data_IF_701760687808
#
_entry.id   IF_701760687808
#
_cell.length_a   1.000
_cell.length_b   1.000
_cell.length_c   1.000
_cell.angle_alpha   90.00
_cell.angle_beta   90.00
_cell.angle_gamma   90.00
#
_symmetry.space_group_name_H-M   'P 1'
#
loop_
_entity.id
_entity.type
_entity.pdbx_description
1 polymer ?
#
# COMPACT_ATOMS: atom_id res chain seq x y z
N UNK A 1 -15.21 2.30 -13.70
CA UNK A 1 -14.59 3.28 -12.94
C UNK A 1 -15.23 4.35 -12.09
N UNK A 2 -16.34 4.72 -11.89
CA UNK A 2 -16.63 5.48 -11.04
C UNK A 2 -17.72 4.56 -10.13
N UNK A 3 -18.38 3.44 -10.22
CA UNK A 3 -18.66 2.59 -9.53
C UNK A 3 -17.18 2.30 -8.47
N UNK A 4 -16.44 1.88 -8.67
CA UNK A 4 -15.14 1.48 -8.33
C UNK A 4 -14.90 2.26 -7.25
N UNK A 5 -14.85 4.20 -7.62
CA UNK A 5 -14.67 5.20 -6.46
C UNK A 5 -15.57 5.53 -5.72
N UNK A 6 -16.44 4.80 -5.92
CA UNK A 6 -18.16 5.29 -5.19
C UNK A 6 -18.04 4.33 -4.05
N UNK A 7 -17.07 3.20 -4.40
CA UNK A 7 -17.27 1.69 -2.92
C UNK A 7 -15.83 1.71 -2.29
N UNK A 8 -15.14 2.71 -2.86
CA UNK A 8 -13.53 2.87 -2.02
C UNK A 8 -14.29 4.35 -1.35
N UNK A 9 -14.87 5.45 -1.72
CA UNK A 9 -15.19 5.93 -0.59
C UNK A 9 -16.20 5.72 0.36
N UNK A 10 -16.97 4.28 0.31
CA UNK A 10 -17.84 3.99 1.30
C UNK A 10 -17.35 3.47 2.40
N UNK A 11 -15.96 2.39 2.11
CA UNK A 11 -15.16 1.88 2.63
C UNK A 11 -14.48 3.07 3.69
N UNK A 12 -13.82 3.74 3.30
CA UNK A 12 -13.61 4.91 3.63
C UNK A 12 -13.97 5.98 4.86
N UNK A 13 -14.93 6.20 4.55
CA UNK A 13 -15.86 6.35 5.44
C UNK A 13 -16.17 5.91 6.35
N UNK A 14 -16.85 4.54 6.48
CA UNK A 14 -16.38 3.65 7.13
C UNK A 14 -15.62 3.08 8.44
N UNK A 15 -14.58 3.07 7.67
CA UNK A 15 -13.58 2.44 8.69
C UNK A 15 -13.25 4.47 9.45
N UNK A 16 -13.26 5.56 8.80
CA UNK A 16 -13.30 7.04 9.31
C UNK A 16 -14.00 7.00 10.35
N UNK A 17 -15.36 6.30 10.53
CA UNK A 17 -15.63 6.18 11.50
C UNK A 17 -15.63 5.63 12.74
N UNK A 18 -15.60 4.65 12.60
CA UNK A 18 -14.69 3.31 13.75
C UNK A 18 -13.53 3.48 13.91
N UNK A 19 -13.17 4.59 13.83
CA UNK A 19 -11.23 5.13 14.64
C UNK A 19 -11.23 6.11 15.49
N UNK A 20 -10.47 5.90 16.52
CA UNK A 20 -10.27 7.04 17.92
C UNK A 20 -10.05 8.39 16.98
N UNK A 21 -10.59 9.53 17.61
CA UNK A 21 -10.46 10.80 17.51
C UNK A 21 -9.03 11.15 17.05
N UNK A 22 -7.77 10.21 18.50
CA UNK A 22 -6.53 10.80 17.59
C UNK A 22 -5.64 10.06 16.42
N UNK A 23 -6.76 9.54 15.75
CA UNK A 23 -6.01 8.55 14.77
C UNK A 23 -7.09 9.66 13.36
N UNK A 24 -5.74 9.32 12.20
CA UNK A 24 -6.13 10.04 10.96
C UNK A 24 -5.73 9.22 9.98
N UNK A 25 -6.42 9.47 8.73
CA UNK A 25 -6.36 9.02 7.43
C UNK A 25 -4.48 9.04 6.81
N UNK A 26 -3.73 8.37 6.65
CA UNK A 26 -1.86 8.78 6.50
C UNK A 26 -1.94 8.30 4.77
N UNK A 27 -2.69 7.25 4.18
CA UNK A 27 -2.47 6.87 2.74
C UNK A 27 -3.79 6.14 2.62
N UNK A 28 -4.30 5.82 1.62
CA UNK A 28 -5.49 4.92 0.91
C UNK A 28 -5.07 4.93 -0.42
N UNK A 29 -5.38 3.66 -1.03
CA UNK A 29 -4.99 3.27 -3.05
C UNK A 29 -6.06 2.38 -2.72
N UNK A 30 -6.04 2.03 -4.35
CA UNK A 30 -7.25 1.04 -4.67
C UNK A 30 -6.48 0.17 -5.98
N UNK A 31 -6.57 -0.57 -6.10
CA UNK A 31 -6.49 -1.11 -7.39
C UNK A 31 -8.20 -2.15 -7.70
N UNK A 32 -8.28 -2.78 -9.01
CA UNK A 32 -9.90 -3.64 -8.55
C UNK A 32 -9.73 -4.77 -8.37
N UNK A 33 -10.96 -5.14 -6.78
CA UNK A 33 -10.86 -5.62 -5.96
C UNK A 33 -9.67 -5.80 -4.75
N UNK A 34 -9.10 -4.58 -5.00
CA UNK A 34 -7.99 -4.59 -3.57
C UNK A 34 -8.14 -2.88 -2.94
N UNK A 35 -7.76 -2.64 -1.49
CA UNK A 35 -8.33 -1.28 -0.95
C UNK A 35 -6.99 -1.08 -0.10
N UNK A 36 -6.20 -0.80 0.22
CA UNK A 36 -5.15 -0.23 1.66
C UNK A 36 -5.73 1.32 1.92
N UNK A 37 -6.03 1.05 3.43
CA UNK A 37 -6.02 1.71 4.11
C UNK A 37 -5.30 2.26 5.41
N UNK A 38 -4.81 3.05 5.40
CA UNK A 38 -3.62 3.27 6.82
C UNK A 38 -3.81 4.47 7.45
N UNK A 39 -4.50 3.85 8.57
CA UNK A 39 -4.18 5.07 9.87
C UNK A 39 -3.76 5.06 10.88
N UNK A 40 -3.20 6.10 11.31
CA UNK A 40 -2.14 6.53 12.39
C UNK A 40 -2.46 7.64 13.74
N UNK A 41 -1.97 7.49 14.91
CA UNK A 41 -1.73 8.71 15.40
C UNK A 41 -1.45 9.90 14.62
N UNK A 42 -1.67 11.08 15.09
CA UNK A 42 -1.43 12.35 14.54
C UNK A 42 0.07 12.49 14.79
N UNK A 43 0.57 13.07 13.88
CA UNK A 43 2.35 13.59 14.04
C UNK A 43 3.78 12.68 14.28
N UNK A 44 2.85 10.95 14.20
CA UNK A 44 3.93 10.08 14.36
C UNK A 44 4.40 9.39 13.00
N UNK A 45 3.59 9.83 11.84
CA UNK A 45 4.20 9.27 10.72
C UNK A 45 4.70 10.26 10.05
N UNK A 46 5.66 9.95 8.86
CA UNK A 46 6.58 10.76 8.07
C UNK A 46 6.91 9.78 6.53
N UNK A 47 6.96 10.62 5.75
CA UNK A 47 7.73 10.40 4.40
C UNK A 47 6.54 9.22 3.81
N UNK A 48 5.09 9.34 3.55
CA UNK A 48 4.38 8.54 2.89
C UNK A 48 4.63 8.66 1.79
N UNK A 49 4.46 7.10 1.31
CA UNK A 49 4.71 6.69 -0.30
C UNK A 49 3.59 5.62 -0.28
N UNK A 50 3.05 5.69 -1.77
CA UNK A 50 1.86 4.79 -1.86
C UNK A 50 2.30 4.27 -3.40
N UNK A 51 2.17 3.00 -3.58
CA UNK A 51 2.73 2.22 -5.12
C UNK A 51 2.03 1.09 -5.12
N UNK A 52 1.30 0.53 -6.37
CA UNK A 52 0.70 -0.72 -7.24
C UNK A 52 1.18 -1.28 -7.94
N UNK A 53 0.89 -2.67 -8.24
CA UNK A 53 1.77 -3.80 -9.38
C UNK A 53 0.31 -4.26 -9.30
N UNK A 54 -0.13 -4.60 -10.71
CA UNK A 54 -0.60 -5.15 -11.57
C UNK A 54 0.15 -6.73 -11.59
N UNK A 55 -0.55 -8.01 -11.29
CA UNK A 55 0.40 -9.11 -11.74
C UNK A 55 -0.44 -10.01 -12.98
N UNK A 56 -1.68 -10.09 -12.88
CA UNK A 56 -2.46 -10.95 -13.45
C UNK A 56 -1.62 -11.09 -15.28
N UNK A 57 -2.16 -12.08 -16.01
CA UNK A 57 -1.36 -12.87 -17.21
C UNK A 57 -1.01 -11.58 -17.60
N UNK A 58 0.23 -11.13 -17.79
CA UNK A 58 0.89 -10.01 -18.60
C UNK A 58 0.40 -8.74 -18.00
N UNK A 59 -0.27 -8.35 -16.83
CA UNK A 59 -1.07 -7.56 -16.25
C UNK A 59 -2.50 -6.94 -17.32
N UNK A 60 -3.15 -8.25 -17.93
CA UNK A 60 -4.22 -8.03 -18.41
C UNK A 60 -5.46 -8.49 -18.12
N UNK A 61 -5.03 -8.64 -16.55
CA UNK A 61 -6.36 -9.40 -15.77
C UNK A 61 -6.56 -8.56 -14.69
N UNK A 62 -7.14 -7.54 -14.77
CA UNK A 62 -6.97 -6.06 -14.09
C UNK A 62 -7.47 -6.48 -12.08
N UNK A 63 -7.51 -8.22 -12.04
CA UNK A 63 -8.08 -7.94 -10.66
C UNK A 63 -6.66 -8.84 -9.77
N UNK A 64 -5.29 -8.82 -10.28
CA UNK A 64 -4.70 -9.50 -9.63
C UNK A 64 -3.33 -8.39 -9.22
N UNK A 65 -2.82 -8.27 -8.44
CA UNK A 65 -1.94 -7.26 -7.78
C UNK A 65 -1.68 -7.12 -6.57
N UNK A 66 -0.90 -5.83 -6.44
CA UNK A 66 -0.43 -5.57 -4.87
C UNK A 66 -0.61 -4.15 -4.90
N UNK A 67 -1.66 -3.22 -3.22
CA UNK A 67 -0.59 -2.15 -3.22
C UNK A 67 0.20 -1.80 -2.04
N UNK A 68 0.79 -1.02 -1.84
CA UNK A 68 2.00 -1.43 -1.06
C UNK A 68 2.15 0.18 -0.67
N UNK A 69 2.41 0.60 0.53
CA UNK A 69 2.51 1.83 1.13
C UNK A 69 3.63 1.69 2.08
N UNK A 70 4.62 2.62 1.87
CA UNK A 70 6.09 2.75 2.92
C UNK A 70 6.16 4.17 3.58
N UNK A 71 6.07 3.95 5.00
CA UNK A 71 6.62 5.30 5.48
C UNK A 71 7.33 4.85 6.92
N UNK A 72 7.61 6.49 7.41
CA UNK A 72 8.43 6.37 9.19
C UNK A 72 7.90 6.39 10.07
N UNK A 73 7.87 5.63 11.06
CA UNK A 73 7.26 5.57 12.03
C UNK A 73 8.04 5.97 13.56
N UNK A 74 7.93 7.13 14.00
CA UNK A 74 9.14 7.79 15.01
C UNK A 74 9.00 9.09 15.49
N UNK A 75 9.99 9.28 16.37
CA UNK A 75 10.75 10.63 16.46
C UNK A 75 12.42 11.25 15.74
N UNK A 76 12.32 11.98 16.00
CA UNK A 76 13.90 12.62 14.95
C UNK A 76 14.88 12.13 15.51
N UNK A 77 15.15 11.17 17.02
CA UNK A 77 15.74 10.32 17.33
C UNK A 77 15.53 8.65 16.92
N UNK A 78 14.77 8.15 16.92
CA UNK A 78 14.49 7.15 16.59
C UNK A 78 13.36 6.62 15.50
N UNK A 79 13.97 6.16 14.23
CA UNK A 79 12.46 6.17 13.04
C UNK A 79 13.08 4.67 13.07
N UNK A 80 11.65 4.06 12.28
CA UNK A 80 11.74 2.75 11.75
C UNK A 80 10.50 2.96 10.32
N UNK A 81 11.49 2.66 9.60
CA UNK A 81 10.74 2.45 8.03
C UNK A 81 9.68 1.07 7.77
N UNK A 82 8.62 1.52 7.64
CA UNK A 82 7.74 0.18 7.45
C UNK A 82 7.05 0.04 6.26
N UNK A 83 7.07 -1.21 5.30
CA UNK A 83 5.83 -0.81 4.35
C UNK A 83 4.79 -2.33 4.05
N UNK A 84 3.93 -1.84 4.47
CA UNK A 84 2.80 -2.60 4.44
C UNK A 84 2.49 -2.72 2.91
N UNK A 85 1.93 -4.21 2.38
CA UNK A 85 1.71 -4.30 1.05
C UNK A 85 0.45 -5.55 1.43
N UNK A 86 -0.31 -5.05 0.80
CA UNK A 86 -2.09 -5.71 0.06
C UNK A 86 -1.94 -6.28 -0.88
N UNK A 87 -2.20 -7.45 -0.89
CA UNK A 87 -1.85 -8.43 -2.14
C UNK A 87 -2.96 -9.49 -2.48
N UNK A 88 -3.41 -9.77 -4.37
CA UNK A 88 -4.13 -10.43 -4.46
C UNK A 88 -3.23 -11.51 -5.66
N UNK A 89 -2.66 -12.52 -4.87
CA UNK A 89 -2.49 -13.52 -5.86
C UNK A 89 -2.82 -14.58 -6.58
N UNK A 90 -2.86 -14.74 -7.37
CA UNK A 90 -3.24 -15.84 -7.88
C UNK A 90 -4.08 -17.16 -7.45
N UNK A 91 -5.28 -17.38 -7.75
CA UNK A 91 -5.90 -18.12 -7.50
C UNK A 91 -6.44 -19.86 -7.12
N UNK A 92 -6.20 -20.47 -6.62
CA UNK A 92 -6.33 -22.29 -6.69
C UNK A 92 -5.48 -22.82 -5.92
N UNK A 93 -5.70 -23.76 -5.22
CA UNK A 93 -4.66 -24.82 -4.35
C UNK A 93 -3.64 -24.75 -4.78
N UNK A 94 -3.61 -25.79 -6.27
CA UNK A 94 -2.29 -25.93 -6.92
C UNK A 94 -1.68 -25.04 -7.89
N UNK A 95 -2.01 -24.07 -7.49
CA UNK A 95 -1.11 -22.69 -7.83
C UNK A 95 0.10 -22.10 -7.72
N UNK A 96 0.33 -23.08 -6.44
CA UNK A 96 1.38 -22.14 -5.31
C UNK A 96 2.56 -21.31 -6.55
N UNK A 97 3.27 -22.00 -7.28
CA UNK A 97 4.05 -21.80 -8.27
C UNK A 97 3.76 -20.22 -8.80
N UNK A 98 2.62 -20.30 -9.14
CA UNK A 98 2.14 -18.74 -9.67
C UNK A 98 1.81 -17.69 -8.88
N UNK A 99 1.87 -17.95 -7.70
CA UNK A 99 1.22 -16.82 -6.18
C UNK A 99 3.23 -16.66 -5.82
N UNK A 100 3.92 -18.07 -6.19
CA UNK A 100 5.58 -17.32 -5.85
C UNK A 100 5.81 -16.48 -6.96
N UNK A 101 5.67 -16.45 -8.26
CA UNK A 101 6.14 -15.71 -9.31
C UNK A 101 5.38 -14.53 -9.28
N UNK A 102 3.93 -14.26 -8.77
CA UNK A 102 3.42 -12.99 -8.73
C UNK A 102 4.46 -12.02 -7.42
N UNK A 103 4.09 -12.95 -6.40
CA UNK A 103 5.07 -12.61 -4.91
C UNK A 103 5.97 -11.76 -5.24
N UNK A 104 7.09 -12.27 -6.68
CA UNK A 104 8.77 -12.51 -7.06
C UNK A 104 8.49 -11.27 -7.90
N UNK A 105 7.29 -11.10 -8.70
CA UNK A 105 6.90 -9.53 -9.80
C UNK A 105 6.97 -8.75 -8.87
N UNK A 106 5.59 -8.72 -7.66
CA UNK A 106 5.55 -7.77 -6.84
C UNK A 106 6.97 -7.10 -6.28
N UNK A 107 7.49 -7.79 -5.73
CA UNK A 107 8.77 -7.66 -4.84
C UNK A 107 10.28 -6.82 -6.46
N UNK A 108 9.78 -6.99 -7.66
CA UNK A 108 10.83 -6.45 -8.50
C UNK A 108 9.82 -4.97 -8.88
N UNK A 109 8.88 -5.00 -8.97
CA UNK A 109 8.22 -3.87 -9.45
C UNK A 109 7.49 -2.84 -9.00
N UNK A 110 7.66 -3.15 -7.74
CA UNK A 110 6.80 -1.94 -6.52
C UNK A 110 8.05 -0.87 -6.40
N UNK A 111 7.71 0.31 -6.90
CA UNK A 111 8.76 1.06 -6.56
C UNK A 111 8.20 2.51 -5.95
N UNK A 112 8.97 2.50 -4.95
CA UNK A 112 8.44 4.03 -4.43
C UNK A 112 9.62 5.13 -4.61
N UNK A 113 8.92 6.35 -3.93
CA UNK A 113 10.26 7.62 -4.57
C UNK A 113 10.74 7.96 -3.95
N UNK A 114 11.98 7.60 -4.76
CA UNK A 114 13.66 7.42 -3.86
C UNK A 114 13.83 8.97 -3.06
N UNK A 115 13.33 10.24 -4.13
CA UNK A 115 13.47 11.09 -3.64
C UNK A 115 13.85 11.50 -2.29
N UNK A 116 13.05 11.10 -1.24
CA UNK A 116 13.19 11.44 0.17
C UNK A 116 14.26 10.65 0.94
N UNK A 117 14.46 9.69 0.19
CA UNK A 117 15.78 8.73 0.98
C UNK A 117 16.86 9.50 0.28
N UNK A 118 17.13 10.01 -0.45
CA UNK A 118 18.70 10.87 -1.25
C UNK A 118 18.56 12.11 -0.13
N UNK A 119 17.42 12.88 0.32
CA UNK A 119 17.46 13.97 1.26
C UNK A 119 17.84 13.46 2.58
N UNK A 120 18.12 12.34 2.75
CA UNK A 120 17.92 11.77 4.57
C UNK A 120 19.65 11.85 4.42
N UNK A 121 20.16 10.77 3.11
CA UNK A 121 21.70 10.22 3.35
C UNK A 121 22.41 12.12 3.20
N UNK A 122 21.88 12.93 2.28
CA UNK A 122 22.38 14.15 2.45
C UNK A 122 22.37 15.00 3.70
N UNK A 123 22.02 14.95 5.01
CA UNK A 123 21.83 14.98 5.92
C UNK A 123 22.61 14.65 7.66
N UNK A 124 23.02 13.18 7.02
CA UNK A 124 24.29 12.73 7.62
C UNK A 124 25.50 13.20 7.30
#
# INVERSE_FOLDING_TARGET
DQLLTQHDEKWERAFKSSIPNNMELIASDSLVGLGLFIFAKKATIKHVQTAHVKTGMRGRHGNKGAIGTRFFIGNNKHQVSVCVINCHLAAGQVNTSDRNADLAMIMRSMRFNEMFLKQESIIK
#
